data_IF_794897147877
#
_entry.id   IF_794897147877
#
_cell.length_a   1.000
_cell.length_b   1.000
_cell.length_c   1.000
_cell.angle_alpha   90.00
_cell.angle_beta   90.00
_cell.angle_gamma   90.00
#
_symmetry.space_group_name_H-M   'P 1'
#
loop_
_entity.id
_entity.type
_entity.pdbx_description
1 polymer ?
#
# COMPACT_ATOMS: atom_id res chain seq x y z
N UNK A 1 6.08 2.87 -6.25
CA UNK A 1 6.37 1.54 -5.76
C UNK A 1 5.50 0.82 -6.69
N UNK A 2 6.44 -0.13 -6.63
CA UNK A 2 6.54 -1.55 -7.80
C UNK A 2 6.60 -2.98 -7.04
N UNK A 3 6.53 -4.10 -7.47
CA UNK A 3 6.89 -5.14 -7.58
C UNK A 3 7.64 -5.85 -8.15
N UNK A 4 8.89 -5.89 -7.67
CA UNK A 4 9.48 -6.69 -8.98
C UNK A 4 9.89 -8.17 -9.24
N UNK A 5 9.15 -8.42 -8.21
CA UNK A 5 9.00 -10.02 -7.94
C UNK A 5 7.49 -10.69 -8.77
N UNK A 6 6.71 -10.09 -9.40
CA UNK A 6 5.92 -10.45 -9.89
C UNK A 6 5.87 -10.83 -11.36
N UNK A 7 6.69 -11.10 -12.09
CA UNK A 7 6.88 -11.57 -13.28
C UNK A 7 7.32 -13.03 -12.92
N UNK A 8 8.05 -13.87 -11.77
CA UNK A 8 8.70 -14.86 -11.18
C UNK A 8 7.20 -15.37 -10.49
N UNK A 9 6.63 -14.75 -9.21
CA UNK A 9 5.79 -15.09 -8.98
C UNK A 9 4.33 -15.24 -9.80
N UNK A 10 4.20 -15.05 -11.14
CA UNK A 10 3.45 -15.27 -12.31
C UNK A 10 3.83 -16.37 -13.02
N UNK A 11 5.03 -17.14 -12.93
CA UNK A 11 5.10 -18.10 -13.67
C UNK A 11 5.22 -19.86 -12.59
N UNK A 12 5.32 -19.21 -11.46
CA UNK A 12 5.01 -20.65 -10.70
C UNK A 12 3.87 -20.60 -10.09
N UNK A 13 3.26 -21.86 -9.84
CA UNK A 13 1.93 -21.71 -9.88
C UNK A 13 1.78 -22.42 -8.16
N UNK A 14 2.70 -20.71 -7.54
CA UNK A 14 2.53 -21.15 -6.30
C UNK A 14 1.24 -21.09 -5.27
N UNK A 15 1.33 -22.38 -4.40
CA UNK A 15 0.61 -22.16 -3.67
C UNK A 15 1.12 -21.03 -2.08
N UNK A 16 0.19 -20.32 -2.06
CA UNK A 16 0.01 -19.48 -0.51
C UNK A 16 0.97 -19.36 0.11
N UNK A 17 1.62 -21.11 0.73
CA UNK A 17 2.29 -21.27 2.09
C UNK A 17 3.71 -21.88 1.51
N UNK A 18 3.82 -21.69 -0.24
CA UNK A 18 5.39 -22.07 -0.65
C UNK A 18 6.41 -21.06 -0.20
N UNK A 19 6.13 -19.48 -0.06
CA UNK A 19 6.69 -18.32 0.03
C UNK A 19 8.01 -18.30 -0.19
N UNK A 20 8.57 -19.22 -1.05
CA UNK A 20 10.39 -18.92 -2.12
C UNK A 20 10.33 -18.21 -3.42
N UNK A 21 11.19 -17.56 -3.41
CA UNK A 21 11.94 -17.35 -5.21
C UNK A 21 12.53 -18.46 -5.53
N UNK A 22 13.12 -18.74 -6.37
CA UNK A 22 14.17 -19.02 -7.36
C UNK A 22 15.45 -17.74 -7.11
N UNK A 23 16.44 -18.49 -6.99
CA UNK A 23 17.28 -17.96 -7.29
C UNK A 23 17.68 -16.42 -8.33
N UNK A 24 17.42 -17.59 -10.00
CA UNK A 24 17.06 -16.53 -10.92
C UNK A 24 15.86 -15.88 -10.62
N UNK A 25 15.14 -15.95 -9.83
CA UNK A 25 13.34 -14.96 -10.07
C UNK A 25 14.29 -13.60 -8.67
N UNK A 26 15.12 -13.68 -7.76
CA UNK A 26 15.60 -12.85 -7.08
C UNK A 26 16.55 -12.37 -7.40
N UNK A 27 17.38 -12.63 -8.42
CA UNK A 27 18.29 -11.83 -9.38
C UNK A 27 17.78 -10.49 -10.48
N UNK A 28 16.71 -11.50 -11.31
CA UNK A 28 15.58 -10.95 -11.93
C UNK A 28 15.23 -9.34 -10.66
N UNK A 29 15.05 -9.97 -9.96
CA UNK A 29 13.91 -8.37 -9.17
C UNK A 29 15.26 -7.45 -8.94
N UNK A 30 16.58 -8.14 -8.45
CA UNK A 30 17.64 -7.05 -7.86
C UNK A 30 18.01 -6.44 -9.20
N UNK A 31 18.55 -6.89 -10.31
CA UNK A 31 19.03 -6.38 -11.66
C UNK A 31 17.47 -5.32 -12.08
N UNK A 32 16.17 -5.52 -11.62
CA UNK A 32 15.60 -4.17 -12.11
C UNK A 32 15.47 -3.84 -11.83
N UNK A 33 15.85 -3.68 -10.17
CA UNK A 33 15.87 -2.67 -9.10
C UNK A 33 16.91 -1.75 -9.28
N UNK A 34 18.23 -2.29 -10.14
CA UNK A 34 19.14 -1.76 -10.30
C UNK A 34 19.20 -1.01 -11.62
N UNK A 35 18.39 -1.43 -12.32
CA UNK A 35 18.34 -0.68 -13.80
C UNK A 35 17.58 0.47 -13.33
N UNK A 36 16.11 0.29 -12.48
CA UNK A 36 15.33 1.32 -12.17
C UNK A 36 15.97 2.75 -11.78
N UNK A 37 16.97 2.31 -10.80
CA UNK A 37 17.83 3.14 -9.83
C UNK A 37 18.61 4.17 -10.63
N UNK A 38 19.70 3.36 -11.27
CA UNK A 38 20.56 4.11 -12.50
C UNK A 38 19.35 5.01 -13.27
N UNK A 39 18.32 5.03 -13.57
CA UNK A 39 17.83 5.02 -14.38
C UNK A 39 16.77 6.32 -14.05
N UNK A 40 15.93 6.24 -12.65
CA UNK A 40 15.87 7.36 -11.80
C UNK A 40 16.53 8.29 -11.20
N UNK A 41 17.85 8.23 -11.22
CA UNK A 41 19.04 9.06 -10.32
C UNK A 41 18.93 8.01 -8.47
N UNK A 42 19.56 8.91 -7.78
CA UNK A 42 19.08 8.66 -6.54
C UNK A 42 18.18 9.96 -5.51
N UNK A 43 17.86 10.42 -6.50
CA UNK A 43 16.85 11.64 -5.44
C UNK A 43 15.08 11.39 -5.88
N UNK A 44 14.63 10.15 -6.69
CA UNK A 44 13.56 9.56 -6.73
C UNK A 44 13.51 8.98 -5.79
N UNK A 45 12.39 8.53 -4.95
CA UNK A 45 11.64 7.96 -3.87
C UNK A 45 11.39 6.52 -4.54
N UNK A 46 12.39 5.53 -3.79
CA UNK A 46 11.68 3.56 -4.48
C UNK A 46 11.54 3.34 -3.65
N UNK A 47 10.36 2.34 -3.48
CA UNK A 47 9.73 1.64 -2.63
C UNK A 47 9.42 0.03 -3.97
N UNK A 48 9.20 -0.69 -2.81
CA UNK A 48 9.21 -2.20 -3.05
C UNK A 48 7.79 -2.57 -2.58
N UNK A 49 6.93 -3.52 -3.41
CA UNK A 49 5.67 -4.03 -2.25
C UNK A 49 5.75 -5.71 -2.95
N UNK A 50 5.74 -6.58 -2.18
CA UNK A 50 5.95 -7.78 -2.09
C UNK A 50 4.60 -8.72 -2.33
N UNK A 51 3.58 -7.67 -1.56
CA UNK A 51 2.29 -8.39 -1.39
C UNK A 51 1.88 -9.27 -0.41
N UNK A 52 2.63 -9.62 0.64
CA UNK A 52 3.02 -10.63 1.33
C UNK A 52 3.39 -11.81 0.91
N UNK A 53 4.21 -12.12 -0.16
CA UNK A 53 4.29 -13.37 -0.45
C UNK A 53 5.52 -14.24 0.21
N UNK A 54 6.26 -13.69 0.78
CA UNK A 54 7.38 -14.50 1.33
C UNK A 54 7.31 -15.56 2.46
N UNK A 55 7.92 -16.29 2.79
CA UNK A 55 8.26 -16.95 3.95
C UNK A 55 9.61 -15.90 4.74
N UNK A 56 9.70 -15.99 5.88
CA UNK A 56 10.70 -15.16 6.90
C UNK A 56 12.14 -15.63 6.49
N UNK A 57 12.78 -16.52 5.91
CA UNK A 57 13.82 -16.89 5.36
C UNK A 57 14.10 -16.12 3.76
N UNK A 58 12.94 -16.69 3.07
CA UNK A 58 13.11 -15.74 1.84
C UNK A 58 13.29 -14.21 2.16
N UNK A 59 12.28 -13.69 2.89
CA UNK A 59 11.87 -11.76 3.21
C UNK A 59 13.23 -11.65 3.71
N UNK A 60 13.80 -11.97 4.38
CA UNK A 60 15.42 -11.96 4.96
C UNK A 60 16.29 -11.74 4.00
N UNK A 61 16.39 -12.79 3.36
CA UNK A 61 17.20 -12.33 1.86
C UNK A 61 17.09 -11.44 1.38
N UNK A 62 15.88 -11.31 0.76
CA UNK A 62 15.30 -10.45 -0.65
C UNK A 62 15.60 -8.69 -0.01
N UNK A 63 14.99 -9.19 1.61
CA UNK A 63 15.47 -7.60 1.99
C UNK A 63 16.50 -7.36 2.63
N UNK A 64 17.47 -7.99 2.53
CA UNK A 64 18.86 -7.67 2.77
C UNK A 64 19.72 -7.49 1.06
N UNK A 65 19.06 -8.35 0.63
CA UNK A 65 19.77 -8.04 -1.13
C UNK A 65 19.63 -6.71 -1.61
N UNK A 66 17.61 -6.75 -1.43
CA UNK A 66 17.28 -5.21 -2.03
C UNK A 66 18.09 -3.36 -1.41
N UNK A 67 18.44 -4.00 -0.02
CA UNK A 67 18.77 -3.01 0.74
C UNK A 67 19.90 -1.90 0.38
N UNK A 68 20.77 -1.80 -0.99
CA UNK A 68 21.74 -1.39 -1.93
C UNK A 68 20.65 -0.47 -2.85
N UNK A 69 19.73 -0.46 -2.52
CA UNK A 69 18.63 0.20 -3.55
C UNK A 69 18.41 1.50 -3.07
N UNK A 70 18.89 1.88 -1.69
CA UNK A 70 18.20 2.80 -1.40
C UNK A 70 16.45 3.28 -1.14
N UNK A 71 16.16 1.91 -1.03
CA UNK A 71 14.07 2.28 -0.83
C UNK A 71 13.85 2.82 0.46
N UNK A 72 13.28 3.62 0.12
CA UNK A 72 12.69 4.49 1.11
C UNK A 72 11.82 3.28 2.24
N UNK A 73 11.07 2.09 1.78
CA UNK A 73 10.40 0.80 2.67
C UNK A 73 10.70 -0.48 1.68
N UNK A 74 10.94 -1.60 2.18
CA UNK A 74 9.95 -2.54 1.94
C UNK A 74 8.65 -3.03 2.00
N UNK A 75 7.67 -2.81 1.65
CA UNK A 75 6.18 -3.34 1.88
C UNK A 75 5.49 -5.06 1.73
N UNK A 76 5.54 -5.20 2.83
CA UNK A 76 4.61 -6.55 3.04
C UNK A 76 5.39 -7.78 2.29
N UNK A 77 6.98 -7.71 3.19
CA UNK A 77 7.33 -9.22 3.00
C UNK A 77 6.91 -10.51 3.26
N UNK A 78 6.57 -10.03 4.35
CA UNK A 78 5.72 -11.51 4.52
C UNK A 78 4.03 -10.78 5.28
N UNK A 79 3.37 -12.48 5.23
CA UNK A 79 1.97 -12.20 5.14
C UNK A 79 1.89 -11.74 6.66
N UNK A 80 0.54 -11.03 7.16
CA UNK A 80 0.47 -10.26 7.69
C UNK A 80 0.23 -10.56 9.60
N UNK A 81 -0.56 -12.02 9.06
CA UNK A 81 -1.04 -12.47 10.03
C UNK A 81 -0.42 -13.05 11.33
N UNK A 82 1.04 -13.09 11.54
CA UNK A 82 2.02 -13.83 12.48
C UNK A 82 2.93 -12.21 12.86
N UNK A 83 2.81 -11.86 13.74
CA UNK A 83 3.83 -11.04 14.60
C UNK A 83 5.06 -11.91 14.88
N UNK A 84 4.84 -13.15 15.24
CA UNK A 84 6.40 -13.50 15.53
C UNK A 84 7.27 -13.74 14.49
N UNK A 85 6.60 -14.30 13.10
CA UNK A 85 7.49 -13.84 12.13
C UNK A 85 8.11 -12.54 11.40
N UNK A 86 7.25 -11.34 11.63
CA UNK A 86 7.76 -10.57 11.46
C UNK A 86 8.83 -10.28 12.72
N UNK A 87 8.73 -10.26 14.02
CA UNK A 87 9.71 -10.04 14.83
C UNK A 87 10.85 -10.56 14.20
N UNK A 88 10.84 -12.04 14.08
CA UNK A 88 11.95 -13.05 13.44
C UNK A 88 12.56 -11.98 12.03
N UNK A 89 11.95 -11.81 11.55
CA UNK A 89 12.21 -10.61 9.90
C UNK A 89 13.02 -9.65 10.87
N UNK A 90 12.28 -8.80 11.53
CA UNK A 90 12.93 -7.27 12.07
C UNK A 90 14.59 -7.83 13.09
N UNK A 91 14.14 -8.53 13.33
CA UNK A 91 15.97 -9.31 14.12
C UNK A 91 17.06 -9.47 13.13
N UNK A 92 16.30 -10.09 11.70
CA UNK A 92 17.57 -10.19 10.47
C UNK A 92 17.45 -9.55 9.66
N UNK A 93 16.87 -7.85 9.26
CA UNK A 93 17.19 -6.94 8.85
C UNK A 93 17.16 -5.30 9.31
N UNK A 94 17.90 -4.53 9.13
CA UNK A 94 17.54 -3.08 9.31
C UNK A 94 16.92 -2.28 7.97
N UNK A 95 16.47 -2.81 6.98
CA UNK A 95 16.24 -1.99 5.96
C UNK A 95 14.00 -1.90 6.71
N UNK A 96 13.77 -0.21 6.24
CA UNK A 96 12.19 0.03 6.65
C UNK A 96 11.10 -0.81 6.11
N UNK A 97 10.49 -1.15 6.75
CA UNK A 97 9.68 -1.93 6.61
C UNK A 97 8.50 -1.09 6.47
N UNK A 98 7.17 -1.64 5.43
CA UNK A 98 5.99 -0.84 5.35
C UNK A 98 5.05 -2.38 5.67
N UNK A 99 3.82 -2.08 6.24
CA UNK A 99 2.62 -3.04 6.27
C UNK A 99 1.60 -2.50 6.49
N UNK A 100 -0.15 -2.65 6.02
CA UNK A 100 -0.81 -2.39 6.71
C UNK A 100 -2.17 -2.46 5.71
N UNK A 101 -1.73 -3.00 4.35
CA UNK A 101 -3.18 -2.49 3.34
C UNK A 101 -4.15 -3.98 3.79
N UNK A 102 -3.65 -5.11 4.42
CA UNK A 102 -4.42 -6.15 5.17
C UNK A 102 -4.89 -6.09 6.63
N UNK A 103 -4.56 -4.88 7.62
CA UNK A 103 -4.79 -4.41 8.56
C UNK A 103 -6.38 -4.40 8.87
N UNK A 104 -6.77 -4.26 9.79
CA UNK A 104 -8.01 -4.17 10.50
C UNK A 104 -7.74 -3.10 11.46
N UNK A 105 -8.64 -1.99 11.64
CA UNK A 105 -8.37 -1.51 13.01
C UNK A 105 -6.97 -1.43 13.32
N UNK A 106 -7.11 -0.35 14.59
CA UNK A 106 -5.93 0.03 15.36
C UNK A 106 -5.54 -1.26 16.44
N UNK A 107 -6.06 -2.35 16.41
CA UNK A 107 -5.81 -3.35 17.96
C UNK A 107 -5.29 -4.14 16.58
N UNK A 108 -5.03 -4.44 15.38
CA UNK A 108 -3.96 -4.74 14.30
C UNK A 108 -2.55 -3.92 14.53
N UNK A 109 -3.08 -2.85 14.04
CA UNK A 109 -1.22 -2.06 14.39
C UNK A 109 -0.94 -1.95 15.22
N UNK A 110 -1.46 -1.65 16.77
CA UNK A 110 -0.66 -1.38 17.97
C UNK A 110 0.70 -2.16 18.42
N UNK A 111 0.78 -3.76 17.99
CA UNK A 111 1.38 -4.68 18.44
C UNK A 111 2.80 -4.23 17.71
N UNK A 112 2.55 -4.35 16.40
CA UNK A 112 3.32 -3.88 15.18
C UNK A 112 4.64 -2.62 15.70
N UNK A 113 3.23 -1.28 15.86
CA UNK A 113 3.71 -0.22 16.74
C UNK A 113 4.63 -0.27 18.14
N UNK A 114 4.57 -1.26 18.74
CA UNK A 114 4.58 -1.11 19.77
C UNK A 114 5.94 -1.54 19.94
N UNK A 115 6.21 -2.67 19.53
CA UNK A 115 7.34 -3.06 19.42
C UNK A 115 8.27 -2.84 18.19
N UNK A 116 8.46 -1.91 17.26
CA UNK A 116 9.09 -1.15 16.29
C UNK A 116 9.19 -2.29 15.31
N UNK A 117 8.32 -2.61 15.30
CA UNK A 117 8.26 -3.70 13.75
C UNK A 117 8.57 -3.21 12.61
N UNK A 118 7.96 -1.96 12.08
CA UNK A 118 7.23 -1.56 11.02
C UNK A 118 8.07 -0.08 11.01
N UNK A 119 8.63 0.72 9.92
CA UNK A 119 9.18 2.40 10.34
C UNK A 119 7.90 3.21 9.21
N UNK A 120 6.77 2.35 8.48
CA UNK A 120 5.68 2.98 7.90
C UNK A 120 4.30 2.01 8.19
N UNK A 121 3.41 2.83 7.69
CA UNK A 121 1.86 2.08 8.04
C UNK A 121 1.33 2.41 6.75
N UNK A 122 0.87 1.51 6.24
CA UNK A 122 -0.26 1.73 4.88
C UNK A 122 -1.78 1.18 4.95
N UNK A 123 -2.65 1.93 6.13
CA UNK A 123 -3.90 1.50 6.38
C UNK A 123 -4.39 1.69 4.56
N UNK A 124 -5.17 0.95 4.30
CA UNK A 124 -6.20 1.12 3.43
C UNK A 124 -7.95 1.77 4.62
N UNK A 125 -8.14 2.99 3.62
CA UNK A 125 -9.33 3.18 4.56
C UNK A 125 -10.93 2.39 4.19
N UNK A 126 -11.28 1.66 3.55
CA UNK A 126 -12.04 1.29 3.20
C UNK A 126 -12.26 -0.26 3.91
N UNK A 127 -10.93 -0.69 4.33
CA UNK A 127 -10.34 -2.12 4.93
C UNK A 127 -10.56 -1.72 6.28
N UNK A 128 -9.76 -0.58 6.74
CA UNK A 128 -8.99 -0.79 8.22
C UNK A 128 -10.33 0.02 9.43
N UNK A 129 -11.68 0.23 8.57
CA UNK A 129 -12.96 1.03 9.36
C UNK A 129 -13.27 1.94 9.42
N UNK A 130 -12.86 2.55 8.00
CA UNK A 130 -13.05 3.75 7.60
C UNK A 130 -12.71 5.10 8.20
N UNK A 131 -12.95 6.33 7.86
CA UNK A 131 -11.78 7.54 8.13
C UNK A 131 -11.71 7.47 9.67
N UNK A 132 -12.89 7.45 10.72
CA UNK A 132 -12.84 7.08 12.26
C UNK A 132 -11.35 6.11 12.74
N UNK A 133 -11.56 5.40 11.91
CA UNK A 133 -10.88 4.59 13.13
C UNK A 133 -9.32 4.46 11.75
N UNK A 134 -9.13 4.90 10.55
CA UNK A 134 -8.12 5.03 10.31
C UNK A 134 -7.48 7.04 10.95
N UNK A 135 -8.35 7.24 11.24
CA UNK A 135 -7.92 8.78 11.97
C UNK A 135 -6.87 8.08 13.66
N UNK A 136 -7.59 7.50 13.99
CA UNK A 136 -7.35 6.64 14.79
C UNK A 136 -5.62 5.73 15.27
N UNK A 137 -5.83 5.32 14.36
CA UNK A 137 -4.63 4.26 14.02
C UNK A 137 -3.37 5.56 13.58
N UNK A 138 -3.31 6.42 12.83
CA UNK A 138 -2.40 7.45 12.54
C UNK A 138 -2.39 8.09 13.74
N UNK A 139 -3.60 8.40 14.89
CA UNK A 139 -3.12 9.14 15.90
C UNK A 139 -2.29 8.25 17.02
N UNK A 140 -2.43 6.52 16.79
CA UNK A 140 -1.87 5.80 17.43
C UNK A 140 -0.29 5.76 17.26
N UNK A 141 0.15 5.53 15.76
CA UNK A 141 1.20 5.85 15.36
C UNK A 141 2.14 6.91 15.65
N UNK A 142 1.53 8.04 15.48
CA UNK A 142 2.28 9.42 16.06
C UNK A 142 2.78 8.93 17.07
N UNK A 143 2.48 8.53 17.97
CA UNK A 143 3.13 8.51 19.41
C UNK A 143 4.51 7.71 19.39
N UNK A 144 4.07 6.87 18.44
CA UNK A 144 5.72 6.30 17.91
C UNK A 144 6.90 6.48 16.88
N UNK A 145 6.16 7.89 16.66
CA UNK A 145 6.74 8.81 15.33
C UNK A 145 6.96 7.92 14.10
N UNK A 146 5.78 6.56 13.97
CA UNK A 146 5.78 6.12 12.38
C UNK A 146 4.70 7.42 11.53
N UNK A 147 5.34 7.24 10.48
CA UNK A 147 4.45 8.44 9.76
C UNK A 147 3.16 6.66 8.84
N UNK A 148 1.92 7.42 8.57
CA UNK A 148 0.76 7.09 7.79
C UNK A 148 1.26 7.16 6.49
N UNK A 149 0.75 6.40 5.20
CA UNK A 149 0.77 6.55 3.90
C UNK A 149 -0.73 6.29 3.34
N UNK A 150 -2.03 6.00 3.22
CA UNK A 150 -2.81 5.16 3.05
C UNK A 150 -2.63 4.87 1.96
N UNK A 151 -3.02 3.26 2.18
CA UNK A 151 -3.12 2.43 0.86
C UNK A 151 -4.27 2.91 0.29
N UNK A 152 -4.31 2.64 -1.40
CA UNK A 152 -5.17 2.88 -2.06
C UNK A 152 -5.07 1.62 -3.17
N UNK A 153 -6.15 0.61 -3.16
CA UNK A 153 -6.78 -0.25 -4.47
C UNK A 153 -8.23 -0.05 -4.79
N UNK A 154 -8.78 1.10 -3.90
CA UNK A 154 -10.15 1.06 -4.39
C UNK A 154 -10.80 1.76 -4.86
N UNK A 155 -10.00 2.74 -5.32
CA UNK A 155 -10.37 4.19 -6.47
C UNK A 155 -10.81 5.57 -5.61
N UNK A 156 -11.76 6.18 -5.97
CA UNK A 156 -11.95 7.72 -6.39
C UNK A 156 -12.19 7.80 -4.90
N UNK A 157 -13.01 7.38 -3.97
CA UNK A 157 -13.21 7.46 -2.36
C UNK A 157 -12.35 7.10 -1.76
N UNK A 158 -11.93 6.19 -2.01
CA UNK A 158 -10.47 5.50 -1.17
C UNK A 158 -9.50 7.22 -1.08
N UNK A 159 -9.13 7.89 -2.09
CA UNK A 159 -7.95 8.28 -1.93
C UNK A 159 -8.49 9.89 -1.69
N UNK A 160 -10.16 10.02 -1.77
CA UNK A 160 -10.45 10.79 -0.88
C UNK A 160 -10.58 11.25 -0.12
N UNK A 161 -11.02 9.75 0.79
CA UNK A 161 -10.98 9.89 2.10
C UNK A 161 -9.93 9.76 2.88
N UNK A 162 -8.76 9.27 2.19
CA UNK A 162 -7.60 9.44 2.85
C UNK A 162 -7.03 10.54 3.03
N UNK A 163 -7.10 11.49 1.84
CA UNK A 163 -6.91 12.55 1.64
C UNK A 163 -7.30 13.44 2.94
N UNK A 164 -8.34 13.79 2.92
CA UNK A 164 -9.18 14.22 4.41
C UNK A 164 -8.45 13.60 5.57
N UNK A 165 -8.17 12.69 6.09
CA UNK A 165 -7.49 12.01 6.93
C UNK A 165 -6.30 12.49 7.42
N UNK A 166 -5.42 12.58 6.33
CA UNK A 166 -3.65 13.47 6.38
C UNK A 166 -3.82 14.79 6.86
N UNK A 167 -5.12 15.36 6.13
CA UNK A 167 -5.10 17.02 6.33
C UNK A 167 -5.32 17.05 7.69
N UNK A 168 -5.75 16.26 8.51
CA UNK A 168 -5.87 16.23 10.08
C UNK A 168 -5.27 15.49 10.79
N UNK A 169 -3.91 14.84 10.23
CA UNK A 169 -2.86 14.30 11.51
C UNK A 169 -1.05 14.80 10.81
N UNK A 170 -0.51 15.09 12.08
CA UNK A 170 0.51 15.58 11.60
C UNK A 170 2.04 14.44 11.18
N UNK A 171 1.77 13.20 11.27
CA UNK A 171 2.51 11.90 10.95
C UNK A 171 2.42 12.05 9.35
N UNK A 172 1.87 12.86 8.45
CA UNK A 172 1.86 12.59 7.49
C UNK A 172 3.14 11.96 6.44
N UNK A 173 3.14 11.07 5.61
CA UNK A 173 4.35 10.70 4.29
C UNK A 173 3.59 11.11 2.78
N UNK A 174 3.05 9.75 2.37
CA UNK A 174 2.80 10.15 1.17
C UNK A 174 0.99 9.31 1.40
N UNK A 175 0.30 10.19 0.26
CA UNK A 175 -1.45 9.60 -0.60
C UNK A 175 -0.94 8.58 -1.91
N UNK A 176 -1.12 7.21 -1.26
CA UNK A 176 -0.90 6.27 -2.57
C UNK A 176 -2.15 6.64 -3.68
N UNK A 177 -2.09 6.27 -4.62
CA UNK A 177 -3.10 6.26 -6.04
C UNK A 177 -2.64 5.41 -6.59
N UNK A 178 -3.45 4.49 -6.87
CA UNK A 178 -2.76 3.17 -8.13
C UNK A 178 -2.33 3.70 -9.55
N UNK A 179 -1.56 3.09 -9.73
CA UNK A 179 -1.07 3.38 -11.68
C UNK A 179 -2.49 3.37 -12.93
N UNK A 180 -3.88 3.28 -12.20
CA UNK A 180 -4.29 3.10 -13.25
C UNK A 180 -5.24 4.88 -13.30
N UNK A 181 -4.88 4.73 -14.98
CA UNK A 181 -5.66 6.07 -15.25
C UNK A 181 -6.37 6.59 -14.48
N UNK A 182 -5.58 7.97 -14.30
CA UNK A 182 -6.89 9.45 -13.67
C UNK A 182 -8.02 9.20 -14.19
N UNK A 183 -8.14 8.95 -15.48
CA UNK A 183 -9.70 8.92 -15.93
C UNK A 183 -10.74 7.89 -15.11
N UNK A 184 -9.87 6.54 -14.89
CA UNK A 184 -10.90 5.71 -13.92
C UNK A 184 -11.51 6.32 -12.73
N UNK A 185 -10.33 6.83 -12.03
CA UNK A 185 -10.88 7.76 -10.75
C UNK A 185 -12.13 9.06 -11.32
N UNK A 186 -11.96 9.53 -12.38
CA UNK A 186 -12.54 10.72 -12.21
C UNK A 186 -14.03 10.06 -13.14
N UNK A 187 -13.86 9.28 -13.98
CA UNK A 187 -15.26 8.39 -14.03
C UNK A 187 -16.51 8.16 -13.62
N UNK A 188 -15.99 7.96 -12.01
CA UNK A 188 -16.67 7.39 -11.16
C UNK A 188 -17.19 8.69 -10.11
N UNK A 189 -17.18 10.10 -10.59
CA UNK A 189 -17.09 11.04 -9.64
C UNK A 189 -17.95 12.22 -10.74
N UNK A 190 -18.51 12.90 -9.76
CA UNK A 190 -19.55 14.38 -11.12
C UNK A 190 -17.85 15.41 -11.28
N UNK A 191 -16.92 15.40 -10.78
CA UNK A 191 -15.83 16.54 -10.96
C UNK A 191 -14.95 15.75 -10.66
N UNK A 192 -13.58 15.87 -11.56
CA UNK A 192 -12.61 15.39 -11.46
C UNK A 192 -11.74 15.75 -10.70
N UNK A 193 -10.78 14.84 -9.71
CA UNK A 193 -9.82 15.45 -8.87
C UNK A 193 -8.75 16.08 -9.06
N UNK A 194 -8.78 17.18 -8.29
CA UNK A 194 -7.72 18.44 -8.58
C UNK A 194 -6.00 18.19 -8.12
N UNK A 195 -5.68 17.70 -8.99
CA UNK A 195 -3.91 16.81 -9.16
C UNK A 195 -2.89 18.15 -9.69
N UNK A 196 -2.46 18.90 -9.17
CA UNK A 196 -1.19 19.80 -9.64
C UNK A 196 -0.48 19.55 -8.61
N UNK A 197 0.86 19.64 -9.55
CA UNK A 197 1.97 19.76 -8.87
C UNK A 197 2.31 18.30 -7.91
N UNK A 198 1.89 17.26 -8.70
CA UNK A 198 1.78 16.48 -7.34
C UNK A 198 1.47 16.01 -6.27
N UNK A 199 0.66 17.17 -5.67
CA UNK A 199 -0.97 17.40 -4.85
C UNK A 199 -2.32 17.12 -5.31
N UNK A 200 -2.89 16.67 -4.45
CA UNK A 200 -3.93 15.91 -4.92
C UNK A 200 -4.78 17.77 -3.75
N UNK A 201 -5.80 18.11 -4.13
CA UNK A 201 -5.87 19.58 -3.57
C UNK A 201 -7.78 19.38 -3.67
N UNK A 202 -7.79 19.11 -2.30
CA UNK A 202 -9.28 19.31 -1.69
C UNK A 202 -10.25 20.18 -1.98
N UNK A 203 -11.48 20.07 -2.47
CA UNK A 203 -12.35 20.83 -2.17
C UNK A 203 -13.03 21.68 -1.15
N UNK A 204 -14.01 22.37 -1.15
CA UNK A 204 -14.53 23.09 0.34
C UNK A 204 -15.53 22.80 0.44
N UNK A 205 -16.50 21.94 -0.35
CA UNK A 205 -17.94 21.57 -0.52
C UNK A 205 -18.10 20.60 0.63
N UNK A 206 -19.12 20.55 1.26
CA UNK A 206 -19.47 19.34 2.30
C UNK A 206 -19.48 17.85 2.37
N UNK A 207 -19.38 17.17 2.99
CA UNK A 207 -19.24 15.56 3.37
C UNK A 207 -17.63 15.41 2.74
N UNK A 208 -17.63 14.84 1.67
CA UNK A 208 -16.00 14.15 1.17
C UNK A 208 -15.77 15.34 -0.40
N UNK A 209 -17.00 16.40 -0.57
CA UNK A 209 -16.70 17.22 -1.25
C UNK A 209 -16.96 16.72 -2.99
N UNK A 210 -17.13 15.29 -2.80
CA UNK A 210 -17.53 14.52 -4.18
C UNK A 210 -18.71 14.06 -3.96
N UNK A 211 -19.53 13.84 -5.60
CA UNK A 211 -20.31 13.04 -5.56
C UNK A 211 -20.21 11.58 -6.15
N UNK A 212 -21.19 10.66 -6.51
CA UNK A 212 -20.81 9.71 -7.54
C UNK A 212 -21.96 9.74 -8.71
N UNK A 213 -21.17 9.88 -9.78
CA UNK A 213 -21.52 9.78 -11.16
C UNK A 213 -22.29 8.60 -11.51
N UNK A 214 -23.72 8.70 -11.09
CA UNK A 214 -25.00 7.43 -11.18
C UNK A 214 -24.80 7.47 -12.61
N UNK A 215 -24.75 8.27 -13.66
CA UNK A 215 -24.68 7.58 -14.85
C UNK A 215 -23.96 6.75 -15.53
N UNK A 216 -22.04 7.45 -15.19
CA UNK A 216 -21.39 6.58 -15.51
C UNK A 216 -21.56 4.87 -14.95
N UNK A 217 -21.90 5.17 -13.68
CA UNK A 217 -22.10 3.99 -12.77
C UNK A 217 -23.38 2.61 -13.55
N UNK A 218 -24.50 3.85 -13.65
CA UNK A 218 -25.35 2.83 -14.71
C UNK A 218 -25.18 2.29 -15.62
N UNK A 219 -24.25 2.84 -16.70
CA UNK A 219 -23.58 2.78 -17.76
C UNK A 219 -22.92 1.50 -18.03
N UNK A 220 -21.86 1.29 -16.89
CA UNK A 220 -20.74 0.45 -16.48
C UNK A 220 -21.03 -0.60 -15.25
N UNK A 221 -22.03 -1.41 -15.45
CA UNK A 221 -22.51 -2.05 -14.30
C UNK A 221 -22.02 -3.22 -14.23
N UNK A 222 -20.76 -3.48 -12.99
CA UNK A 222 -20.48 -4.90 -12.71
C UNK A 222 -20.98 -6.17 -13.03
N UNK A 223 -20.47 -6.60 -14.02
CA UNK A 223 -21.48 -8.29 -14.73
C UNK A 223 -21.58 -9.35 -13.38
N UNK A 224 -20.70 -9.39 -12.43
CA UNK A 224 -20.88 -10.10 -10.95
C UNK A 224 -21.89 -9.76 -10.49
N UNK A 225 -22.13 -8.57 -10.04
CA UNK A 225 -24.09 -7.72 -9.31
C UNK A 225 -24.86 -7.86 -10.03
N UNK A 226 -24.92 -8.06 -11.29
CA UNK A 226 -25.66 -8.69 -12.26
C UNK A 226 -26.41 -9.80 -12.21
N UNK A 227 -25.34 -11.03 -11.52
CA UNK A 227 -25.78 -12.18 -10.83
C UNK A 227 -26.33 -12.60 -9.79
N UNK A 228 -25.74 -11.46 -9.21
CA UNK A 228 -26.18 -11.81 -7.53
C UNK A 228 -27.38 -11.36 -7.38
N UNK A 229 -28.17 -10.56 -7.80
CA UNK A 229 -29.30 -9.41 -7.64
C UNK A 229 -30.53 -10.17 -8.81
N UNK A 230 -30.38 -11.49 -9.79
CA UNK A 230 -31.51 -11.78 -10.99
C UNK A 230 -31.61 -13.18 -10.21
N UNK A 231 -30.83 -13.25 -9.31
CA UNK A 231 -31.53 -14.98 -8.36
C UNK A 231 -32.03 -14.46 -6.73
#
# INVERSE_FOLDING_TARGET
KLDPFMPEMKKSHRRYIDGKISEEGASYADDLMSEIRKAIGPSIELMIDAHGNFDVSTATELCNRMKKHNLIWFEEPLQPESIDAHRQLRNNTDINLCIGERKYTRWDFAPYLQEGLVNYIMPDICWTGGISEMKRIATLAETFYIPISPHDASGAFNVISGAHVLMNVPNIYRLEMTDHSLENYNNVITEPLDIRDGFLHLNNKPGLGYELNHDFIKSNPDPEWEKIWKN
#
